data_IF_740995805233
#
_entry.id   IF_740995805233
#
_cell.length_a   1.000
_cell.length_b   1.000
_cell.length_c   1.000
_cell.angle_alpha   90.00
_cell.angle_beta   90.00
_cell.angle_gamma   90.00
#
_symmetry.space_group_name_H-M   'P 1'
#
loop_
_entity.id
_entity.type
_entity.pdbx_description
1 polymer ?
#
# COMPACT_ATOMS: atom_id res chain seq x y z
N UNK A 1 -9.92 20.56 0.33
CA UNK A 1 -9.63 19.53 0.47
C UNK A 1 -10.50 18.68 -0.35
N UNK A 2 -11.68 18.79 -0.59
CA UNK A 2 -12.89 17.56 -1.55
C UNK A 2 -12.49 17.60 -2.88
N UNK A 3 -11.70 19.25 -3.48
CA UNK A 3 -11.03 19.47 -5.08
C UNK A 3 -9.94 18.00 -5.34
N UNK A 4 -9.10 17.79 -4.11
CA UNK A 4 -7.88 17.22 -4.55
C UNK A 4 -8.02 15.98 -4.40
N UNK A 5 -9.07 15.41 -3.66
CA UNK A 5 -9.30 14.10 -3.68
C UNK A 5 -10.16 13.79 -4.72
N UNK A 6 -10.83 14.03 -5.10
CA UNK A 6 -11.73 13.97 -6.49
C UNK A 6 -10.76 13.86 -7.27
N UNK A 7 -9.70 14.90 -7.95
CA UNK A 7 -8.53 14.67 -9.16
C UNK A 7 -7.97 13.52 -8.96
N UNK A 8 -7.16 13.20 -7.32
CA UNK A 8 -6.25 11.83 -7.01
C UNK A 8 -7.27 11.15 -7.34
N UNK A 9 -8.53 10.94 -7.30
CA UNK A 9 -9.11 9.46 -7.39
C UNK A 9 -9.29 9.28 -9.27
N UNK A 10 -9.64 10.40 -10.04
CA UNK A 10 -9.60 10.52 -11.32
C UNK A 10 -8.32 9.89 -11.96
N UNK A 11 -7.26 10.54 -11.25
CA UNK A 11 -5.99 9.85 -11.72
C UNK A 11 -5.34 8.41 -11.52
N UNK A 12 -5.62 8.21 -10.33
CA UNK A 12 -5.12 6.78 -9.86
C UNK A 12 -6.12 5.61 -10.56
N UNK A 13 -7.74 6.20 -11.00
CA UNK A 13 -8.47 5.16 -12.02
C UNK A 13 -7.63 4.98 -12.94
N UNK A 14 -7.14 6.28 -13.63
CA UNK A 14 -7.02 6.47 -15.21
C UNK A 14 -5.56 5.84 -15.08
N UNK A 15 -4.72 5.60 -14.16
CA UNK A 15 -3.39 4.72 -14.09
C UNK A 15 -3.51 3.38 -13.73
N UNK A 16 -4.95 3.20 -13.16
CA UNK A 16 -4.93 1.58 -13.13
C UNK A 16 -5.85 0.91 -14.37
N UNK A 17 -6.21 1.52 -15.24
CA UNK A 17 -6.94 1.26 -16.09
C UNK A 17 -5.66 1.52 -17.45
N UNK A 18 -4.91 2.13 -17.02
CA UNK A 18 -3.69 1.73 -18.04
C UNK A 18 -2.45 1.11 -18.03
N UNK A 19 -2.79 0.20 -16.96
CA UNK A 19 -1.37 -0.96 -16.83
C UNK A 19 -1.27 -2.11 -17.73
N UNK A 20 -2.67 -2.64 -18.18
CA UNK A 20 -2.31 -3.20 -19.18
C UNK A 20 -1.63 -3.32 -20.46
N UNK A 21 -1.08 -2.14 -20.82
CA UNK A 21 -0.51 -1.83 -21.62
C UNK A 21 1.24 -1.49 -21.40
N UNK A 22 1.30 -1.26 -20.19
CA UNK A 22 2.82 -1.09 -19.59
C UNK A 22 3.51 -2.63 -18.73
N UNK A 23 2.91 -3.71 -18.66
CA UNK A 23 3.29 -4.83 -18.00
C UNK A 23 4.86 -5.22 -18.26
N UNK A 24 5.30 -4.73 -19.29
CA UNK A 24 6.79 -4.37 -18.94
C UNK A 24 7.48 -3.83 -18.65
N UNK A 25 6.87 -2.59 -18.45
CA UNK A 25 7.80 -1.20 -17.70
C UNK A 25 8.43 -1.51 -16.89
N UNK A 26 9.58 -1.02 -16.25
CA UNK A 26 10.30 -1.32 -14.89
C UNK A 26 9.98 -1.02 -13.56
N UNK A 27 8.62 0.51 -14.16
CA UNK A 27 8.20 0.75 -13.06
C UNK A 27 6.55 0.51 -12.77
N UNK A 28 6.35 -0.33 -13.44
CA UNK A 28 4.64 -1.43 -13.25
C UNK A 28 4.29 -1.64 -12.06
N UNK A 29 5.31 -2.08 -11.31
CA UNK A 29 5.22 -2.41 -10.39
C UNK A 29 4.61 -1.44 -8.75
N UNK A 30 5.50 -0.13 -9.23
CA UNK A 30 5.19 1.02 -8.46
C UNK A 30 4.00 1.84 -9.09
N UNK A 31 3.34 1.91 -10.04
CA UNK A 31 2.07 2.27 -10.77
C UNK A 31 0.83 1.28 -10.05
N UNK A 32 1.05 0.17 -10.16
CA UNK A 32 0.17 -0.97 -9.42
C UNK A 32 0.18 -0.38 -7.54
N UNK A 33 0.96 -0.69 -7.33
CA UNK A 33 0.81 -0.03 -5.54
C UNK A 33 0.41 1.26 -5.32
N UNK A 34 0.96 2.28 -5.94
CA UNK A 34 0.31 3.92 -5.87
C UNK A 34 -1.01 4.09 -6.48
N UNK A 35 -1.45 3.50 -7.44
CA UNK A 35 -2.41 3.54 -7.60
C UNK A 35 -4.05 3.00 -6.79
N UNK A 36 -3.80 1.92 -6.34
CA UNK A 36 -4.01 1.07 -5.07
C UNK A 36 -4.15 2.05 -3.64
N UNK A 37 -2.41 2.35 -3.25
CA UNK A 37 -2.74 3.26 -2.30
C UNK A 37 -3.21 4.20 -2.43
N UNK A 38 -3.52 5.66 -3.15
CA UNK A 38 -4.63 6.55 -3.58
C UNK A 38 -5.88 6.10 -3.29
N UNK A 39 -6.63 4.76 -3.93
CA UNK A 39 -7.43 4.63 -3.66
C UNK A 39 -8.34 3.97 -2.53
N UNK A 40 -7.71 3.77 -2.08
CA UNK A 40 -7.57 2.90 -0.73
C UNK A 40 -7.23 4.29 0.62
N UNK A 41 -6.46 5.10 0.37
CA UNK A 41 -6.48 6.20 1.54
C UNK A 41 -7.71 7.05 0.94
N UNK A 42 -8.19 7.21 -0.33
CA UNK A 42 -9.57 8.20 -0.15
C UNK A 42 -10.55 7.27 0.43
N UNK A 43 -10.76 6.33 0.12
CA UNK A 43 -11.49 5.62 0.96
C UNK A 43 -11.66 5.17 2.68
N UNK A 44 -10.21 5.44 3.10
CA UNK A 44 -10.62 5.42 4.52
C UNK A 44 -11.15 6.45 4.56
N UNK A 45 -10.76 7.81 4.07
CA UNK A 45 -11.39 8.83 4.26
C UNK A 45 -13.21 9.43 4.09
N UNK A 46 -13.42 8.75 3.77
CA UNK A 46 -14.47 8.31 2.92
C UNK A 46 -15.42 7.33 4.09
N UNK A 47 -14.93 6.33 4.93
CA UNK A 47 -15.24 5.51 6.19
C UNK A 47 -15.65 4.26 5.20
N UNK A 48 -15.03 4.40 4.02
CA UNK A 48 -15.31 2.66 3.34
C UNK A 48 -14.12 1.85 3.10
N UNK A 49 -14.08 1.42 4.42
CA UNK A 49 -13.03 0.48 5.11
C UNK A 49 -12.80 -0.66 4.48
N UNK A 50 -13.85 -1.50 4.56
CA UNK A 50 -14.26 -2.30 3.55
C UNK A 50 -12.92 -2.40 1.46
N UNK A 51 -13.65 -1.33 1.06
CA UNK A 51 -12.93 -0.75 0.10
C UNK A 51 -11.29 -0.32 0.51
N UNK A 52 -10.96 0.39 1.47
CA UNK A 52 -9.50 0.10 1.67
C UNK A 52 -8.94 -0.77 1.83
N UNK A 53 -9.47 -1.76 2.42
CA UNK A 53 -8.76 -3.17 2.48
C UNK A 53 -8.66 -3.82 1.32
N UNK A 54 -9.74 -3.88 0.42
CA UNK A 54 -9.34 -4.11 -0.50
C UNK A 54 -8.21 -3.74 -1.50
N UNK A 55 -8.18 -2.56 -1.63
CA UNK A 55 -6.97 -1.70 -2.12
C UNK A 55 -5.81 -2.02 -1.79
N UNK A 56 -5.83 -2.58 -0.44
CA UNK A 56 -4.58 -2.86 0.42
C UNK A 56 -4.14 -4.33 -0.13
N UNK A 57 -5.09 -4.75 -0.42
CA UNK A 57 -4.57 -6.22 -1.15
C UNK A 57 -4.04 -6.09 -2.45
N UNK A 58 -4.78 -5.53 -3.23
CA UNK A 58 -4.18 -5.17 -4.50
C UNK A 58 -3.07 -4.73 -4.72
N UNK A 59 -2.47 -3.68 -3.60
CA UNK A 59 -0.94 -2.96 -3.41
C UNK A 59 -0.06 -4.21 -3.00
N UNK A 60 -0.66 -4.57 -2.33
CA UNK A 60 0.17 -5.63 -1.96
C UNK A 60 0.71 -6.75 -3.07
N UNK A 61 -0.53 -7.46 -4.15
CA UNK A 61 -0.03 -7.81 -5.26
C UNK A 61 0.71 -7.55 -6.12
N UNK A 62 1.32 -6.07 -6.10
CA UNK A 62 2.27 -5.62 -7.05
C UNK A 62 3.27 -7.16 -7.16
N UNK A 63 3.86 -7.13 -8.80
CA UNK A 63 4.84 -7.52 -9.01
C UNK A 63 5.99 -7.18 -8.66
N UNK A 64 6.85 -5.63 -7.74
CA UNK A 64 7.58 -5.32 -7.52
C UNK A 64 8.07 -4.46 -8.44
N UNK A 65 9.32 -4.33 -7.75
CA UNK A 65 9.92 -3.20 -8.96
C UNK A 65 11.51 -2.93 -8.18
N UNK A 66 12.38 -2.61 -9.18
CA UNK A 66 13.82 -2.22 -8.06
C UNK A 66 13.79 -1.26 -7.29
N UNK A 67 13.05 -0.11 -7.17
CA UNK A 67 12.68 0.62 -5.87
C UNK A 67 12.25 -0.47 -4.77
N UNK A 68 10.85 -1.02 -4.83
CA UNK A 68 10.25 -1.53 -4.07
C UNK A 68 11.18 -3.02 -3.40
N UNK A 69 11.61 -3.67 -4.30
CA UNK A 69 12.36 -4.65 -3.92
C UNK A 69 13.70 -4.13 -3.13
N UNK A 70 13.85 -2.68 -3.37
CA UNK A 70 15.09 -2.37 -2.78
C UNK A 70 14.51 -1.50 -0.67
N UNK A 71 13.78 -0.64 -1.24
CA UNK A 71 13.43 0.35 0.04
C UNK A 71 12.07 -0.16 0.78
N UNK A 72 11.33 -1.07 -0.10
CA UNK A 72 10.07 -1.51 0.41
C UNK A 72 9.04 -0.34 -0.17
N UNK A 73 7.44 -1.34 -0.06
CA UNK A 73 6.25 -0.17 -0.40
C UNK A 73 6.22 1.02 0.48
N UNK A 74 5.38 1.89 -0.17
CA UNK A 74 4.87 2.65 0.83
C UNK A 74 3.60 1.66 2.32
N UNK A 75 4.04 2.38 2.66
CA UNK A 75 2.94 1.50 4.35
C UNK A 75 1.84 3.00 4.79
N UNK A 76 1.51 3.91 4.14
CA UNK A 76 0.62 4.97 4.19
C UNK A 76 -0.50 4.38 4.56
N UNK A 77 -1.10 4.05 3.63
CA UNK A 77 -2.60 2.96 3.89
C UNK A 77 -2.46 2.01 4.99
N UNK A 78 -1.61 1.23 4.48
CA UNK A 78 -1.16 0.34 5.63
C UNK A 78 -1.21 0.70 7.12
N UNK A 79 -1.32 1.76 7.25
CA UNK A 79 -1.07 2.88 9.11
C UNK A 79 -2.39 3.50 9.22
N UNK A 80 -2.98 3.98 8.00
CA UNK A 80 -4.47 4.56 7.77
C UNK A 80 -5.28 3.12 8.44
N UNK A 81 -5.25 2.11 7.86
CA UNK A 81 -5.79 0.71 8.34
C UNK A 81 -5.71 0.70 9.93
N UNK A 82 -4.49 0.36 10.19
CA UNK A 82 -3.70 0.10 12.15
C UNK A 82 -4.61 1.16 12.71
N UNK A 83 -4.90 2.37 12.26
CA UNK A 83 -5.35 3.77 12.83
C UNK A 83 -7.05 3.22 13.13
N UNK A 84 -7.35 2.44 12.17
CA UNK A 84 -9.20 2.06 12.28
C UNK A 84 -9.13 1.04 12.99
N UNK A 85 -8.26 0.33 13.43
CA UNK A 85 -8.36 -1.52 14.08
C UNK A 85 -8.09 -2.27 13.12
N UNK A 86 -8.01 -1.95 11.88
CA UNK A 86 -8.30 -3.19 10.64
C UNK A 86 -6.58 -3.80 10.53
N UNK A 87 -6.56 -4.23 11.42
CA UNK A 87 -5.11 -5.06 11.48
C UNK A 87 -4.52 -6.15 10.70
N UNK A 88 -6.09 -7.12 10.71
CA UNK A 88 -5.35 -8.47 9.86
C UNK A 88 -5.65 -8.34 8.46
N UNK A 89 -6.20 -7.75 7.57
CA UNK A 89 -5.79 -7.07 6.31
C UNK A 89 -4.17 -6.65 6.27
N UNK A 90 -3.74 -5.77 7.59
CA UNK A 90 -2.53 -5.17 7.09
C UNK A 90 -1.33 -6.41 7.51
N UNK A 91 -1.16 -7.22 8.36
CA UNK A 91 -0.67 -8.49 8.53
C UNK A 91 -0.72 -9.33 7.28
N UNK A 92 -1.87 -9.69 6.54
CA UNK A 92 -1.86 -10.25 5.22
C UNK A 92 -0.98 -9.21 3.93
N UNK A 93 -1.20 -7.65 4.28
CA UNK A 93 -0.05 -7.28 2.69
C UNK A 93 1.02 -7.16 3.66
N UNK A 94 1.50 -7.53 4.94
CA UNK A 94 2.82 -7.56 4.95
C UNK A 94 3.63 -8.71 4.65
N UNK A 95 2.59 -10.25 4.11
CA UNK A 95 3.15 -11.38 3.63
C UNK A 95 3.39 -11.21 2.12
N UNK A 96 2.29 -10.02 1.70
CA UNK A 96 2.27 -10.16 0.15
C UNK A 96 3.57 -9.12 -0.34
N UNK A 97 4.05 -8.15 0.69
CA UNK A 97 5.21 -7.80 0.54
C UNK A 97 7.00 -8.25 0.57
N UNK A 98 6.41 -9.39 1.65
CA UNK A 98 7.53 -10.00 1.33
C UNK A 98 8.10 -10.85 0.01
N UNK A 99 6.81 -10.83 -0.79
CA UNK A 99 7.19 -11.93 -1.98
C UNK A 99 8.52 -11.10 -2.79
N UNK A 100 8.37 -9.33 -2.83
CA UNK A 100 9.50 -8.58 -3.43
C UNK A 100 10.06 -7.92 -2.65
N UNK A 101 10.36 -7.52 -1.27
CA UNK A 101 11.00 -6.78 -0.63
C UNK A 101 12.16 -7.48 -0.09
N UNK A 102 13.58 -7.60 -0.87
CA UNK A 102 14.20 -8.54 -0.70
C UNK A 102 15.13 -7.66 0.54
N UNK A 103 15.13 -6.61 0.47
CA UNK A 103 16.08 -5.51 1.53
C UNK A 103 15.15 -5.47 2.84
N UNK A 104 14.36 -6.03 2.77
CA UNK A 104 13.58 -6.06 3.93
C UNK A 104 14.20 -5.90 5.49
N UNK A 105 15.03 -6.65 5.73
CA UNK A 105 15.96 -7.09 6.62
C UNK A 105 15.38 -6.69 8.04
N UNK A 106 14.07 -7.69 8.19
CA UNK A 106 13.50 -8.54 9.31
C UNK A 106 12.79 -7.16 9.72
N UNK A 107 12.55 -5.92 8.48
CA UNK A 107 11.19 -4.88 9.54
C UNK A 107 10.00 -5.42 9.18
N UNK A 108 9.31 -6.90 8.18
CA UNK A 108 8.21 -7.16 8.30
C UNK A 108 7.68 -7.93 9.66
N UNK A 109 8.64 -8.66 9.69
CA UNK A 109 8.86 -9.54 11.49
C UNK A 109 8.51 -8.50 12.46
N UNK A 110 9.66 -7.39 12.58
CA UNK A 110 9.06 -6.78 13.54
C UNK A 110 7.90 -6.06 13.75
N UNK A 111 7.41 -5.55 12.78
CA UNK A 111 6.14 -4.80 12.10
C UNK A 111 4.73 -5.58 12.26
N UNK A 112 5.12 -6.89 12.31
CA UNK A 112 4.06 -7.82 11.97
C UNK A 112 3.74 -7.93 13.70
N UNK A 113 4.57 -7.99 14.45
CA UNK A 113 4.90 -8.29 16.54
C UNK A 113 4.13 -6.71 16.87
N UNK A 114 4.67 -5.54 16.22
CA UNK A 114 4.16 -4.36 16.80
C UNK A 114 2.23 -4.42 16.87
N UNK A 115 2.28 -4.63 15.08
CA UNK A 115 0.64 -4.75 15.32
C UNK A 115 -0.27 -5.84 15.92
N UNK A 116 0.58 -7.11 16.03
CA UNK A 116 -0.24 -7.96 16.95
C UNK A 116 0.04 -7.83 18.20
N UNK A 117 0.50 -7.10 19.11
CA UNK A 117 0.48 -6.38 19.93
C UNK A 117 -0.32 -5.00 20.12
N UNK A 118 -1.29 -4.67 18.90
CA UNK A 118 -1.85 -3.80 19.21
C UNK A 118 -1.13 -2.23 19.14
N UNK A 119 0.26 -1.80 18.64
CA UNK A 119 0.65 -1.09 18.26
C UNK A 119 0.70 -0.70 17.04
N UNK A 120 1.00 0.42 17.06
CA UNK A 120 1.53 1.19 15.45
C UNK A 120 2.83 1.09 14.92
N UNK A 121 2.98 0.67 13.96
CA UNK A 121 4.76 0.32 13.61
C UNK A 121 5.21 1.82 13.77
N UNK A 122 6.63 2.09 13.87
CA UNK A 122 7.61 3.34 12.97
C UNK A 122 7.78 2.84 11.78
N UNK A 123 6.60 2.94 10.70
CA UNK A 123 7.41 3.10 9.04
C UNK A 123 8.20 3.90 9.01
N UNK A 124 8.63 4.50 9.56
CA UNK A 124 9.54 5.62 9.13
C UNK A 124 9.37 6.23 7.50
N UNK A 125 10.61 6.22 7.10
CA UNK A 125 10.88 6.44 5.52
C UNK A 125 9.85 5.90 4.36
N UNK A 126 9.07 5.22 5.08
CA UNK A 126 8.00 3.75 4.34
C UNK A 126 6.88 4.46 4.27
N UNK A 127 6.60 5.99 4.67
CA UNK A 127 5.44 6.95 4.58
C UNK A 127 5.67 8.09 3.81
N UNK A 128 6.66 8.55 2.99
CA UNK A 128 7.54 9.46 2.84
C UNK A 128 7.20 9.57 1.10
N UNK A 129 7.93 8.17 0.48
CA UNK A 129 8.16 8.48 -0.52
C UNK A 129 7.17 8.10 -1.71
#
# INVERSE_FOLDING_TARGET
>A
MLGKTKEAREYAEEMLALLPKYEGDWNYGNAVQDGHLVLGRIAVVEGRLDEAKQFLIKAGNSPGSPQMDSFGPNMSLAKDLIEKGETEVVLEYFELCRKFWEMEDGKLDQWSREVKAGKIPDFGANLVY
#
